data_IF_676482570707
#
_entry.id   IF_676482570707
#
_cell.length_a   1.000
_cell.length_b   1.000
_cell.length_c   1.000
_cell.angle_alpha   90.00
_cell.angle_beta   90.00
_cell.angle_gamma   90.00
#
_symmetry.space_group_name_H-M   'P 1'
#
loop_
_entity.id
_entity.type
_entity.pdbx_description
1 polymer ?
#
# COMPACT_ATOMS: atom_id res chain seq x y z
N UNK A 1 -16.74 -14.97 2.01
CA UNK A 1 -18.34 -15.18 1.75
C UNK A 1 -18.80 -14.10 0.16
N UNK A 2 -19.10 -14.56 -0.62
CA UNK A 2 -19.91 -14.17 -1.51
C UNK A 2 -21.50 -14.01 -1.52
N UNK A 3 -21.44 -12.58 -1.99
CA UNK A 3 -22.85 -12.00 -1.66
C UNK A 3 -23.42 -11.07 -2.96
N UNK A 4 -24.72 -11.26 -3.91
CA UNK A 4 -24.46 -10.75 -4.69
C UNK A 4 -23.59 -9.91 -5.47
N UNK A 5 -23.16 -10.74 -6.21
CA UNK A 5 -21.59 -11.19 -6.63
C UNK A 5 -20.59 -10.31 -6.40
N UNK A 6 -20.79 -9.79 -5.28
CA UNK A 6 -19.16 -8.87 -3.94
C UNK A 6 -19.14 -9.82 -3.43
N UNK A 7 -17.72 -9.96 -3.42
CA UNK A 7 -16.54 -10.65 -2.91
C UNK A 7 -16.44 -10.05 -1.55
N UNK A 8 -16.74 -10.40 -0.10
CA UNK A 8 -16.07 -10.26 0.99
C UNK A 8 -15.02 -11.22 1.30
N UNK A 9 -13.95 -10.35 2.05
CA UNK A 9 -12.90 -11.00 3.04
C UNK A 9 -13.11 -10.51 4.43
N UNK A 10 -12.95 -11.44 5.59
CA UNK A 10 -12.82 -11.03 6.69
C UNK A 10 -11.78 -10.12 6.98
N UNK A 11 -11.91 -9.39 8.37
CA UNK A 11 -10.42 -8.44 8.27
C UNK A 11 -9.21 -9.65 8.84
N UNK A 12 -9.71 -10.87 9.30
CA UNK A 12 -8.58 -11.73 9.40
C UNK A 12 -7.69 -12.15 8.17
N UNK A 13 -8.80 -12.27 7.19
CA UNK A 13 -8.11 -12.67 5.95
C UNK A 13 -7.50 -11.45 5.47
N UNK A 14 -7.36 -9.83 5.53
CA UNK A 14 -7.29 -8.89 4.68
C UNK A 14 -5.69 -9.05 6.20
N UNK A 15 -5.75 -9.02 7.45
CA UNK A 15 -4.66 -9.31 8.33
C UNK A 15 -3.64 -9.86 7.76
N UNK A 16 -3.82 -11.43 7.00
CA UNK A 16 -3.12 -12.08 6.95
C UNK A 16 -2.35 -12.07 5.55
N UNK A 17 -3.22 -11.54 4.87
CA UNK A 17 -2.74 -11.43 3.29
C UNK A 17 -2.24 -10.15 2.37
N UNK A 18 -2.72 -8.72 3.46
CA UNK A 18 -2.68 -7.41 3.15
C UNK A 18 -2.31 -6.85 4.18
N UNK A 19 -2.88 -6.56 4.79
CA UNK A 19 -2.25 -5.35 6.06
C UNK A 19 -2.68 -5.96 7.17
N UNK A 20 -1.45 -6.50 8.30
CA UNK A 20 -1.42 -6.88 9.39
C UNK A 20 -2.06 -5.83 10.81
N UNK A 21 -1.80 -4.48 10.31
CA UNK A 21 -2.42 -3.49 11.04
C UNK A 21 -3.97 -3.19 10.83
N UNK A 22 -4.98 -3.58 9.81
CA UNK A 22 -6.16 -3.65 10.06
C UNK A 22 -6.83 -3.74 11.40
N UNK A 23 -7.74 -2.78 11.60
CA UNK A 23 -8.77 -2.60 12.36
C UNK A 23 -9.69 -2.62 13.02
N UNK A 24 -10.90 -2.52 13.96
CA UNK A 24 -11.45 -2.14 14.27
C UNK A 24 -11.94 -0.62 14.98
N UNK A 25 -12.48 0.27 14.94
CA UNK A 25 -12.17 1.30 15.39
C UNK A 25 -13.86 1.56 16.28
N UNK A 26 -13.37 1.67 17.81
CA UNK A 26 -15.17 1.01 17.78
C UNK A 26 -15.53 2.81 18.18
N UNK A 27 -15.12 3.54 18.83
CA UNK A 27 -15.55 4.83 19.38
C UNK A 27 -15.83 5.50 18.05
N UNK A 28 -15.65 5.15 16.77
CA UNK A 28 -16.22 5.56 15.24
C UNK A 28 -17.29 4.57 14.12
N UNK A 29 -17.17 3.89 15.22
CA UNK A 29 -17.73 1.98 14.40
C UNK A 29 -17.33 2.33 12.66
N UNK A 30 -15.76 2.08 12.72
CA UNK A 30 -15.42 1.95 11.60
C UNK A 30 -14.12 0.37 11.31
N UNK A 31 -14.07 0.17 10.08
CA UNK A 31 -13.04 -0.76 9.76
C UNK A 31 -11.58 0.76 9.14
N UNK A 32 -10.41 0.33 9.92
CA UNK A 32 -9.32 1.23 9.34
C UNK A 32 -8.34 0.31 8.70
N UNK A 33 -8.15 0.38 7.42
CA UNK A 33 -6.52 -0.46 6.75
C UNK A 33 -5.79 0.11 6.06
N UNK A 34 -4.59 -0.23 5.67
CA UNK A 34 -3.75 0.52 5.24
C UNK A 34 -2.93 -0.59 4.03
N UNK A 35 -2.34 0.29 3.22
CA UNK A 35 -1.62 -0.65 2.28
C UNK A 35 -0.55 0.89 2.03
N UNK A 36 0.83 0.23 1.14
CA UNK A 36 2.08 1.20 1.27
C UNK A 36 1.31 2.67 0.90
N UNK A 37 0.20 2.52 -0.09
CA UNK A 37 -0.06 4.35 -0.24
C UNK A 37 -1.32 4.58 -0.25
N UNK A 38 -1.94 3.86 0.23
CA UNK A 38 -3.00 4.06 0.63
C UNK A 38 -3.86 3.79 1.97
N UNK A 39 -4.83 4.57 3.24
CA UNK A 39 -5.58 4.48 4.24
C UNK A 39 -6.92 5.03 3.56
N UNK A 40 -7.52 3.57 4.28
CA UNK A 40 -8.94 3.24 3.66
C UNK A 40 -9.85 3.07 5.10
N UNK A 41 -10.96 3.68 4.89
CA UNK A 41 -12.24 3.91 6.30
C UNK A 41 -13.13 3.33 6.00
N UNK A 42 -14.03 2.10 6.62
CA UNK A 42 -15.46 2.08 6.23
C UNK A 42 -15.88 1.77 7.36
N UNK A 43 -16.90 3.16 7.56
CA UNK A 43 -18.44 2.62 8.76
C UNK A 43 -18.65 1.41 8.29
N UNK A 44 -19.57 0.75 9.28
CA UNK A 44 -20.37 -0.81 9.17
C UNK A 44 -21.30 -0.41 8.68
N UNK A 45 -22.18 -0.46 8.03
CA UNK A 45 -23.42 -0.82 7.63
C UNK A 45 -23.69 0.78 6.59
N UNK A 46 -22.47 1.02 5.79
CA UNK A 46 -23.04 2.27 5.04
C UNK A 46 -22.05 2.00 3.61
N UNK A 47 -22.84 1.97 2.65
CA UNK A 47 -22.59 1.70 1.72
C UNK A 47 -20.82 3.18 0.82
N UNK A 48 -20.56 3.21 1.58
CA UNK A 48 -19.34 4.26 1.54
C UNK A 48 -18.24 3.86 2.16
N UNK A 49 -16.68 4.34 1.79
CA UNK A 49 -15.74 4.26 2.49
C UNK A 49 -14.75 5.24 1.93
N UNK A 50 -14.06 5.74 2.52
CA UNK A 50 -12.90 7.04 2.51
C UNK A 50 -11.56 6.29 2.20
N UNK A 51 -10.84 6.60 1.21
CA UNK A 51 -9.56 6.22 0.14
C UNK A 51 -8.45 7.13 0.65
N UNK A 52 -7.70 7.50 1.52
CA UNK A 52 -6.84 8.68 1.39
C UNK A 52 -7.89 10.18 1.45
N UNK A 53 -8.74 9.92 2.60
CA UNK A 53 -9.33 11.13 2.97
C UNK A 53 -10.49 11.59 1.62
N UNK A 54 -10.55 10.49 0.78
CA UNK A 54 -11.83 11.10 -0.73
C UNK A 54 -12.71 9.82 -0.42
N UNK A 55 -14.21 10.69 -0.23
CA UNK A 55 -14.96 9.81 -0.19
C UNK A 55 -15.05 8.56 -1.51
N UNK A 56 -15.52 7.53 -1.44
CA UNK A 56 -15.52 6.39 -2.45
C UNK A 56 -17.32 5.44 -2.14
N UNK A 57 -18.14 5.64 -3.00
CA UNK A 57 -19.70 5.10 -3.02
C UNK A 57 -18.84 3.69 -3.23
N UNK A 58 -19.32 2.74 -2.55
CA UNK A 58 -19.90 1.24 -2.58
C UNK A 58 -20.99 0.86 -2.63
N UNK A 59 -20.96 -0.65 -3.80
CA UNK A 59 -22.31 -0.60 -3.90
C UNK A 59 -22.93 -2.18 -2.69
N UNK A 60 -22.47 -2.33 -1.95
CA UNK A 60 -22.33 -3.15 -0.67
C UNK A 60 -21.10 -2.57 0.39
N UNK A 61 -22.00 -2.21 1.84
CA UNK A 61 -21.46 -1.99 2.99
C UNK A 61 -20.39 -2.69 3.43
N UNK A 62 -19.23 -2.62 3.57
CA UNK A 62 -18.82 -2.82 5.24
C UNK A 62 -19.60 -3.78 6.50
N UNK A 63 -19.69 -5.06 6.86
CA UNK A 63 -20.71 -5.34 7.42
C UNK A 63 -19.63 -6.37 8.91
N UNK A 64 -20.72 -6.43 9.96
CA UNK A 64 -20.01 -7.37 11.14
C UNK A 64 -21.20 -8.60 11.07
N UNK A 65 -20.87 -9.71 11.13
CA UNK A 65 -21.57 -11.40 10.79
C UNK A 65 -21.09 -11.83 11.94
N UNK A 66 -21.41 -12.03 13.33
CA UNK A 66 -21.36 -12.16 14.39
C UNK A 66 -20.29 -11.60 15.29
N UNK A 67 -19.04 -12.16 15.46
CA UNK A 67 -18.37 -11.28 15.88
C UNK A 67 -16.81 -10.80 15.11
N UNK A 68 -16.86 -11.24 14.00
CA UNK A 68 -16.12 -10.96 12.59
C UNK A 68 -16.83 -9.84 11.66
N UNK A 69 -15.36 -8.99 10.99
CA UNK A 69 -15.78 -7.94 10.21
C UNK A 69 -15.86 -8.20 9.08
N UNK A 70 -16.24 -7.97 8.16
CA UNK A 70 -15.83 -8.20 6.67
C UNK A 70 -15.83 -7.05 5.86
N UNK A 71 -14.98 -6.66 4.83
CA UNK A 71 -15.05 -5.45 3.54
C UNK A 71 -15.66 -6.51 2.28
N UNK A 72 -16.01 -5.38 1.59
CA UNK A 72 -17.17 -5.65 0.44
C UNK A 72 -15.71 -5.59 -0.38
N UNK A 73 -14.32 -6.64 0.08
CA UNK A 73 -13.23 -6.52 -1.05
C UNK A 73 -13.12 -6.39 -2.44
N UNK A 74 -13.69 -6.81 -3.23
CA UNK A 74 -14.27 -7.04 -4.70
C UNK A 74 -14.18 -5.42 -5.45
N UNK A 75 -14.35 -4.62 -4.32
CA UNK A 75 -14.90 -3.17 -4.48
C UNK A 75 -13.55 -2.23 -4.63
N UNK A 76 -12.85 -2.98 -3.36
CA UNK A 76 -11.79 -2.07 -3.20
C UNK A 76 -10.40 -2.46 -3.31
N UNK A 77 -10.23 -3.73 -3.88
CA UNK A 77 -9.04 -4.66 -4.19
C UNK A 77 -8.17 -4.16 -4.52
N UNK A 78 -8.28 -3.30 -6.07
CA UNK A 78 -7.63 -2.63 -6.69
C UNK A 78 -6.86 -1.12 -6.16
N UNK A 79 -8.26 -0.17 -5.81
CA UNK A 79 -7.98 1.12 -5.39
C UNK A 79 -7.24 0.92 -3.85
N UNK A 80 -7.22 -0.05 -3.07
CA UNK A 80 -6.21 -0.31 -1.64
C UNK A 80 -5.41 -1.02 -1.94
N UNK A 81 -5.32 -2.29 -2.29
CA UNK A 81 -4.44 -3.34 -2.10
C UNK A 81 -3.80 -3.16 -3.39
N UNK A 82 -3.65 -3.03 -4.56
CA UNK A 82 -3.33 -2.92 -5.89
C UNK A 82 -3.59 -4.71 -6.36
N UNK A 83 -4.85 -5.10 -6.15
CA UNK A 83 -5.03 -6.56 -6.26
C UNK A 83 -6.74 -6.64 -7.45
N UNK A 84 -6.42 -7.47 -8.41
CA UNK A 84 -7.72 -8.04 -8.94
C UNK A 84 -8.37 -8.84 -8.74
N UNK A 85 -9.72 -8.87 -7.68
CA UNK A 85 -10.65 -10.18 -7.76
C UNK A 85 -11.47 -10.87 -8.50
N UNK A 86 -11.59 -11.54 -8.77
CA UNK A 86 -12.79 -12.49 -9.69
C UNK A 86 -12.93 -13.83 -8.67
N UNK A 87 -14.24 -14.11 -8.91
CA UNK A 87 -15.22 -15.11 -8.54
C UNK A 87 -15.56 -15.47 -9.77
N UNK A 88 -15.38 -16.95 -9.42
CA UNK A 88 -15.69 -18.31 -10.27
C UNK A 88 -16.45 -18.99 -9.43
N UNK A 89 -18.24 -18.77 -10.08
CA UNK A 89 -19.27 -19.19 -9.39
C UNK A 89 -19.30 -20.77 -9.74
N UNK A 90 -18.62 -21.43 -10.72
CA UNK A 90 -18.65 -23.35 -11.29
C UNK A 90 -17.78 -24.00 -10.61
N UNK A 91 -16.98 -23.08 -9.48
CA UNK A 91 -16.11 -23.93 -8.47
C UNK A 91 -15.72 -23.18 -7.32
N UNK A 92 -16.65 -22.29 -7.18
CA UNK A 92 -17.36 -21.68 -5.57
C UNK A 92 -15.38 -21.20 -5.29
N UNK A 93 -14.82 -20.37 -6.23
CA UNK A 93 -13.39 -20.19 -5.94
C UNK A 93 -13.29 -18.67 -6.30
N UNK A 94 -12.67 -17.53 -5.55
CA UNK A 94 -12.19 -16.72 -5.58
C UNK A 94 -11.01 -16.69 -5.56
N UNK A 95 -10.56 -16.14 -6.99
CA UNK A 95 -8.72 -15.71 -7.83
C UNK A 95 -8.54 -14.48 -7.16
N UNK A 96 -7.54 -14.07 -6.26
CA UNK A 96 -7.35 -12.91 -5.95
C UNK A 96 -5.32 -12.76 -7.20
N UNK A 97 -5.17 -12.24 -7.77
CA UNK A 97 -4.28 -11.44 -8.78
C UNK A 97 -3.68 -10.22 -8.27
N UNK A 98 -2.42 -10.48 -7.50
CA UNK A 98 -1.47 -8.66 -7.17
C UNK A 98 -1.08 -8.13 -8.53
N UNK A 99 -1.65 -7.21 -8.93
CA UNK A 99 -1.36 -5.51 -9.88
C UNK A 99 0.11 -5.34 -9.96
N UNK A 100 1.02 -5.85 -8.95
CA UNK A 100 2.42 -5.60 -8.95
C UNK A 100 3.52 -6.54 -9.32
N UNK A 101 2.65 -7.44 -10.09
CA UNK A 101 3.89 -8.46 -10.75
C UNK A 101 3.33 -8.49 -12.12
N UNK A 102 4.27 -8.81 -12.69
CA UNK A 102 3.95 -9.59 -14.66
C UNK A 102 3.20 -10.89 -14.94
N UNK A 103 2.18 -10.34 -15.75
CA UNK A 103 0.96 -11.39 -16.16
C UNK A 103 1.05 -11.54 -17.10
N UNK A 104 1.55 -13.10 -18.00
CA UNK A 104 1.37 -13.50 -19.26
C UNK A 104 0.50 -14.68 -19.20
N UNK A 105 -0.63 -14.43 -20.50
CA UNK A 105 -1.25 -15.52 -20.85
C UNK A 105 -0.41 -16.57 -22.04
N UNK A 106 -0.57 -17.91 -21.64
CA UNK A 106 -0.26 -18.49 -22.89
C UNK A 106 -1.78 -19.73 -23.13
N UNK A 107 -1.74 -19.89 -24.40
CA UNK A 107 -2.57 -21.18 -24.82
C UNK A 107 -1.87 -22.23 -24.57
N UNK A 108 -2.88 -23.46 -24.07
CA UNK A 108 -2.67 -24.83 -23.93
C UNK A 108 -2.51 -25.09 -25.63
N UNK A 109 -1.13 -25.92 -26.04
CA UNK A 109 -1.03 -26.77 -27.19
C UNK A 109 -1.94 -27.73 -27.49
N UNK A 110 -2.15 -28.27 -26.59
CA UNK A 110 -2.88 -29.52 -26.98
C UNK A 110 -4.02 -30.18 -25.13
N UNK A 111 -4.43 -31.45 -24.96
CA UNK A 111 -5.03 -31.66 -23.97
C UNK A 111 -3.94 -31.49 -22.47
N UNK A 112 -4.07 -31.57 -21.59
CA UNK A 112 -3.08 -31.25 -20.38
C UNK A 112 -4.35 -31.55 -19.13
N UNK A 113 -2.83 -32.31 -18.10
CA UNK A 113 -3.30 -32.17 -16.97
C UNK A 113 -2.30 -31.01 -16.11
N UNK A 114 -3.53 -30.64 -14.86
CA UNK A 114 -2.79 -29.76 -14.70
C UNK A 114 -2.06 -29.87 -13.12
N UNK A 115 -1.20 -29.91 -12.92
CA UNK A 115 -0.38 -31.04 -11.88
C UNK A 115 0.01 -30.15 -10.35
N UNK A 116 -0.43 -31.12 -9.37
CA UNK A 116 -0.23 -30.02 -8.12
C UNK A 116 1.54 -29.40 -7.79
N UNK A 117 2.73 -30.62 -8.42
CA UNK A 117 3.50 -30.33 -8.10
C UNK A 117 4.51 -30.74 -9.67
N UNK A 118 5.73 -30.02 -9.93
CA UNK A 118 6.12 -29.89 -11.25
C UNK A 118 6.46 -31.30 -11.29
N UNK A 119 5.91 -32.39 -11.48
CA UNK A 119 6.14 -33.56 -11.81
C UNK A 119 4.53 -34.33 -12.57
N UNK A 120 5.27 -35.09 -13.55
CA UNK A 120 3.92 -36.36 -13.94
C UNK A 120 3.71 -37.46 -13.00
N UNK A 121 4.14 -37.57 -11.83
CA UNK A 121 3.48 -38.14 -10.95
C UNK A 121 2.82 -37.52 -9.93
N UNK A 122 2.79 -36.02 -9.53
CA UNK A 122 1.66 -35.78 -8.74
C UNK A 122 0.57 -35.74 -8.86
N UNK A 123 -0.53 -35.02 -8.07
CA UNK A 123 -2.16 -35.57 -8.22
C UNK A 123 -2.00 -34.34 -9.29
N UNK A 124 -3.65 -34.48 -9.85
CA UNK A 124 -3.75 -34.24 -10.88
C UNK A 124 -5.08 -32.66 -10.63
N UNK A 125 -4.76 -31.22 -10.59
CA UNK A 125 -5.69 -30.48 -9.83
C UNK A 125 -6.66 -29.69 -10.64
N UNK A 126 -6.29 -30.01 -12.22
CA UNK A 126 -7.12 -29.52 -12.91
C UNK A 126 -7.22 -30.01 -14.76
N UNK A 127 -7.83 -30.00 -15.47
CA UNK A 127 -7.45 -30.55 -16.90
C UNK A 127 -8.20 -29.25 -17.37
N UNK A 128 -7.23 -29.05 -18.41
CA UNK A 128 -6.91 -27.84 -19.56
C UNK A 128 -7.03 -28.41 -21.07
N UNK A 129 -7.82 -28.04 -21.91
CA UNK A 129 -7.69 -28.73 -23.18
C UNK A 129 -7.26 -27.44 -24.46
N UNK A 130 -6.79 -28.18 -25.27
CA UNK A 130 -6.58 -27.60 -26.52
C UNK A 130 -6.78 -26.07 -26.90
N UNK A 131 -6.19 -24.90 -26.68
CA UNK A 131 -6.70 -23.63 -26.42
C UNK A 131 -7.00 -22.96 -25.79
N UNK A 132 -7.01 -23.67 -24.35
CA UNK A 132 -7.76 -22.98 -23.17
C UNK A 132 -6.53 -22.14 -22.90
N UNK A 133 -7.07 -21.20 -22.38
CA UNK A 133 -6.12 -19.72 -22.15
C UNK A 133 -5.70 -20.31 -20.12
N UNK A 134 -4.35 -19.89 -20.01
CA UNK A 134 -3.99 -20.29 -18.73
C UNK A 134 -3.09 -18.78 -18.09
N UNK A 135 -3.34 -18.69 -17.10
CA UNK A 135 -2.26 -17.30 -16.60
C UNK A 135 -1.24 -18.15 -16.26
N UNK A 136 0.06 -17.51 -16.86
CA UNK A 136 1.09 -17.56 -15.79
C UNK A 136 2.24 -16.22 -15.08
N UNK A 137 2.04 -16.64 -14.12
CA UNK A 137 2.82 -15.67 -12.85
C UNK A 137 4.33 -15.41 -13.44
N UNK A 138 4.68 -14.35 -13.84
CA UNK A 138 6.34 -14.78 -14.07
C UNK A 138 7.11 -14.28 -12.47
N UNK A 139 7.57 -15.13 -12.16
CA UNK A 139 7.92 -14.64 -10.66
C UNK A 139 9.57 -16.42 -10.61
N UNK A 140 10.20 -15.70 -9.46
CA UNK A 140 11.76 -16.74 -9.75
C UNK A 140 10.92 -18.45 -9.68
N UNK A 141 9.42 -18.65 -9.55
CA UNK A 141 9.28 -19.65 -9.04
C UNK A 141 8.54 -20.36 -10.25
N UNK A 142 8.65 -19.78 -11.05
CA UNK A 142 6.70 -20.04 -12.29
C UNK A 142 7.34 -21.31 -13.18
N UNK A 143 8.81 -21.74 -13.38
CA UNK A 143 9.43 -22.24 -14.22
C UNK A 143 10.32 -23.54 -13.61
N UNK A 144 9.82 -24.18 -13.02
CA UNK A 144 11.07 -25.54 -12.98
C UNK A 144 11.09 -26.83 -13.30
N UNK A 145 12.07 -27.07 -13.91
CA UNK A 145 12.26 -28.71 -14.58
C UNK A 145 11.35 -28.82 -15.67
N UNK A 146 11.28 -27.89 -16.84
CA UNK A 146 10.72 -27.98 -17.80
C UNK A 146 9.39 -28.28 -17.51
N UNK A 147 8.44 -27.64 -16.23
CA UNK A 147 7.27 -27.33 -15.95
C UNK A 147 6.98 -25.58 -15.58
N UNK A 148 5.92 -24.96 -16.24
CA UNK A 148 5.30 -24.00 -15.67
C UNK A 148 4.27 -23.84 -14.77
N UNK A 149 4.03 -22.97 -13.82
CA UNK A 149 2.90 -22.97 -12.70
C UNK A 149 2.44 -21.89 -13.26
N UNK A 150 0.94 -22.44 -13.50
CA UNK A 150 -0.09 -21.28 -14.16
C UNK A 150 -1.06 -21.64 -13.30
N UNK A 151 -2.31 -20.77 -13.49
CA UNK A 151 -3.80 -20.80 -13.26
C UNK A 151 -4.72 -20.99 -14.05
N UNK A 152 -5.53 -21.58 -14.04
CA UNK A 152 -6.65 -22.39 -14.70
C UNK A 152 -7.54 -21.03 -14.96
N UNK A 153 -8.74 -21.00 -15.83
CA UNK A 153 -9.93 -20.11 -15.98
C UNK A 153 -11.05 -20.56 -14.44
N UNK A 154 -10.84 -21.97 -14.34
CA UNK A 154 -11.35 -22.65 -12.81
C UNK A 154 -10.42 -21.90 -11.90
N UNK A 155 -9.51 -21.03 -11.61
CA UNK A 155 -9.00 -20.87 -10.57
C UNK A 155 -8.20 -21.88 -9.80
N UNK A 156 -7.80 -22.76 -10.44
CA UNK A 156 -7.09 -23.57 -9.95
C UNK A 156 -5.37 -23.38 -10.29
N UNK A 157 -4.75 -23.54 -9.67
CA UNK A 157 -3.40 -23.56 -8.94
C UNK A 157 -2.33 -24.56 -9.51
N UNK A 158 -1.37 -24.71 -10.36
CA UNK A 158 -0.62 -25.93 -10.86
C UNK A 158 0.28 -26.11 -11.36
N UNK A 159 0.87 -26.85 -12.03
CA UNK A 159 2.17 -27.23 -13.03
C UNK A 159 1.56 -27.74 -14.37
N UNK A 160 1.96 -27.18 -15.62
CA UNK A 160 1.91 -27.96 -17.43
C UNK A 160 3.47 -28.12 -17.07
N UNK A 161 3.69 -28.98 -18.31
CA UNK A 161 4.76 -28.69 -19.12
C UNK A 161 4.94 -27.19 -19.59
N UNK A 162 6.14 -27.04 -19.72
CA UNK A 162 6.30 -25.74 -20.25
C UNK A 162 6.36 -25.76 -21.89
N UNK A 163 6.70 -26.82 -22.48
CA UNK A 163 6.64 -27.53 -23.68
C UNK A 163 5.18 -27.67 -24.34
N UNK A 164 4.03 -27.42 -23.55
CA UNK A 164 2.78 -27.77 -24.01
C UNK A 164 1.85 -26.41 -23.61
N UNK A 165 2.43 -25.04 -23.76
CA UNK A 165 2.01 -23.32 -24.24
C UNK A 165 2.83 -22.77 -25.17
N UNK A 166 1.82 -22.80 -25.47
CA UNK A 166 1.77 -21.22 -26.32
C UNK A 166 1.77 -20.16 -26.86
N UNK A 167 1.92 -19.29 -27.91
CA UNK A 167 1.30 -18.08 -27.69
C UNK A 167 1.11 -17.31 -26.69
N UNK A 168 2.15 -17.06 -26.23
CA UNK A 168 2.46 -16.42 -24.79
C UNK A 168 2.53 -14.84 -24.93
N UNK A 169 1.51 -14.27 -24.54
CA UNK A 169 0.65 -12.49 -24.66
C UNK A 169 1.60 -11.91 -22.92
N UNK A 170 2.25 -11.60 -23.16
CA UNK A 170 2.31 -10.22 -21.84
C UNK A 170 0.84 -10.10 -21.98
N UNK A 171 0.62 -9.12 -20.47
CA UNK A 171 -0.70 -8.49 -20.19
C UNK A 171 -0.79 -7.05 -20.07
N UNK A 172 0.48 -7.61 -18.97
CA UNK A 172 0.51 -6.42 -17.91
C UNK A 172 2.07 -6.44 -17.69
N UNK A 173 2.71 -5.02 -17.58
CA UNK A 173 4.11 -4.93 -17.18
C UNK A 173 3.89 -4.58 -15.17
N UNK A 174 4.89 -5.29 -14.52
CA UNK A 174 4.75 -5.04 -13.38
C UNK A 174 4.69 -3.86 -13.04
N UNK A 175 3.64 -3.22 -12.14
CA UNK A 175 3.68 -1.32 -12.24
C UNK A 175 5.08 -1.03 -11.51
N UNK A 176 5.80 -0.29 -12.28
CA UNK A 176 6.98 0.55 -11.50
C UNK A 176 6.79 1.33 -10.85
N UNK A 177 7.27 1.65 -9.27
CA UNK A 177 6.98 2.38 -8.24
C UNK A 177 8.06 3.00 -8.71
N UNK A 178 8.19 4.39 -9.40
CA UNK A 178 9.56 5.39 -9.04
C UNK A 178 9.95 5.34 -7.53
N UNK A 179 10.70 4.78 -7.49
CA UNK A 179 11.82 5.18 -5.83
C UNK A 179 11.89 6.32 -6.27
N UNK A 180 12.17 7.82 -5.47
CA UNK A 180 12.59 8.72 -5.34
C UNK A 180 14.22 8.83 -4.81
N UNK A 181 14.40 7.78 -4.46
CA UNK A 181 15.84 7.87 -4.26
C UNK A 181 16.35 6.24 -4.68
N UNK A 182 17.14 5.73 -5.69
CA UNK A 182 17.61 4.73 -5.83
C UNK A 182 18.88 4.68 -5.03
N UNK A 183 18.98 3.16 -4.37
CA UNK A 183 19.57 2.56 -3.52
C UNK A 183 19.67 3.24 -2.13
N UNK A 184 21.09 3.56 -1.10
CA UNK A 184 20.71 3.76 -0.07
C UNK A 184 20.37 4.95 0.54
N UNK A 185 19.83 5.74 1.11
CA UNK A 185 19.59 6.68 1.87
C UNK A 185 20.34 7.47 2.73
N UNK A 186 21.23 8.20 2.20
CA UNK A 186 22.22 9.11 3.29
C UNK A 186 21.52 10.49 3.65
N UNK A 187 20.43 10.44 5.24
CA UNK A 187 20.03 11.99 5.56
C UNK A 187 20.99 12.32 6.77
N UNK A 188 20.92 13.41 6.11
CA UNK A 188 21.48 14.55 7.21
C UNK A 188 19.85 15.37 8.11
N UNK A 189 20.44 15.37 8.87
CA UNK A 189 19.79 16.50 9.69
C UNK A 189 20.06 18.09 10.11
N UNK A 190 19.18 18.78 10.12
CA UNK A 190 19.63 20.07 10.13
C UNK A 190 18.52 20.98 10.74
N UNK A 191 19.27 20.55 12.33
CA UNK A 191 18.53 21.40 13.14
C UNK A 191 18.38 22.42 13.70
N UNK A 192 17.86 23.26 14.05
CA UNK A 192 17.44 24.75 14.27
C UNK A 192 16.41 24.71 15.12
N UNK A 193 16.38 25.94 15.95
CA UNK A 193 15.35 26.06 17.24
C UNK A 193 13.86 26.39 16.31
N UNK A 194 12.97 26.95 16.90
CA UNK A 194 11.47 27.21 16.23
C UNK A 194 11.76 28.41 16.28
N UNK A 195 12.49 29.04 17.01
CA UNK A 195 12.38 30.43 16.82
C UNK A 195 13.82 31.39 16.01
N UNK A 196 14.72 30.32 15.66
CA UNK A 196 15.60 30.10 14.38
C UNK A 196 15.25 30.44 12.82
N UNK A 197 15.78 31.25 12.32
CA UNK A 197 15.29 30.94 10.47
C UNK A 197 16.48 29.75 10.34
N UNK A 198 15.87 29.37 9.43
CA UNK A 198 16.77 28.46 8.27
C UNK A 198 18.13 28.82 7.79
N UNK A 199 19.29 27.54 8.21
CA UNK A 199 20.78 28.41 7.70
C UNK A 199 20.35 28.43 6.62
N UNK A 200 21.41 29.73 6.28
CA UNK A 200 22.02 29.59 4.86
C UNK A 200 23.10 28.36 4.47
N UNK A 201 22.91 27.93 3.38
CA UNK A 201 23.64 26.97 3.18
C UNK A 201 24.04 27.28 1.78
N UNK A 202 25.54 26.75 1.61
CA UNK A 202 26.10 26.87 0.25
C UNK A 202 26.84 25.52 -0.24
N UNK A 203 26.77 25.57 -1.50
CA UNK A 203 28.01 24.33 -1.88
C UNK A 203 27.19 22.88 -1.71
N UNK A 204 27.85 21.63 -1.80
CA UNK A 204 27.43 20.47 -1.54
C UNK A 204 27.80 19.54 -0.42
N UNK A 205 27.35 18.72 0.25
CA UNK A 205 27.83 18.02 1.52
C UNK A 205 27.64 16.65 0.74
N UNK A 206 29.20 16.07 0.84
CA UNK A 206 29.95 14.85 0.55
C UNK A 206 28.70 13.60 0.98
N UNK A 207 28.11 12.89 -0.15
CA UNK A 207 27.85 11.33 -0.27
C UNK A 207 26.06 11.48 1.20
N UNK A 208 25.91 13.00 0.71
CA UNK A 208 24.09 13.01 1.82
C UNK A 208 23.38 12.53 0.01
N UNK A 209 22.42 12.49 0.17
CA UNK A 209 21.14 12.56 -0.60
C UNK A 209 19.92 12.99 -0.27
N UNK A 210 19.92 13.37 1.29
CA UNK A 210 18.67 13.95 1.15
C UNK A 210 19.13 14.67 2.89
N UNK A 211 18.38 15.82 3.07
CA UNK A 211 18.41 16.73 4.24
C UNK A 211 16.94 16.82 4.73
N UNK A 212 17.08 16.76 6.04
CA UNK A 212 16.20 16.62 6.94
C UNK A 212 16.42 17.76 7.84
N UNK A 213 15.64 19.68 7.52
CA UNK A 213 15.69 20.32 8.48
C UNK A 213 14.45 20.63 9.04
N UNK A 214 14.38 20.94 10.22
CA UNK A 214 13.69 21.25 11.39
C UNK A 214 12.37 22.23 11.03
N UNK A 215 11.65 21.69 9.94
CA UNK A 215 11.19 22.71 9.64
C UNK A 215 9.14 22.64 10.24
N UNK A 216 8.89 21.33 10.68
CA UNK A 216 7.77 21.43 11.37
C UNK A 216 8.04 20.58 12.66
N UNK A 217 6.70 21.04 13.34
CA UNK A 217 5.93 20.67 14.94
C UNK A 217 5.34 20.32 15.26
N UNK A 218 4.72 19.58 15.71
CA UNK A 218 3.20 19.59 16.52
C UNK A 218 3.01 20.64 17.11
N UNK A 219 1.75 21.21 17.01
CA UNK A 219 1.49 22.73 17.90
C UNK A 219 0.70 22.22 19.17
N UNK A 220 1.57 22.70 20.35
CA UNK A 220 0.95 22.50 21.86
C UNK A 220 -0.32 22.53 21.66
N UNK A 221 -0.64 21.45 22.11
CA UNK A 221 -2.52 21.17 22.18
C UNK A 221 -3.18 21.22 21.11
N UNK A 222 -2.83 21.38 19.83
CA UNK A 222 -2.90 21.94 18.78
C UNK A 222 -4.29 20.94 18.29
N UNK A 223 -4.41 19.48 18.34
CA UNK A 223 -5.25 18.85 17.71
C UNK A 223 -5.05 18.46 16.50
N UNK A 224 -3.80 17.86 16.19
CA UNK A 224 -3.27 17.78 14.53
C UNK A 224 -3.27 18.73 14.03
N UNK A 225 -3.33 20.23 14.47
CA UNK A 225 -2.19 21.16 13.71
C UNK A 225 -0.91 21.29 13.80
N UNK A 226 -0.17 21.79 12.59
CA UNK A 226 1.54 21.85 12.96
C UNK A 226 1.48 23.37 12.90
N UNK A 227 2.78 23.37 13.69
CA UNK A 227 3.79 24.53 13.06
C UNK A 227 4.96 24.62 12.31
N UNK A 228 4.40 25.39 11.16
CA UNK A 228 5.64 25.71 10.36
C UNK A 228 6.37 26.47 10.28
N UNK A 229 8.21 26.42 10.23
CA UNK A 229 9.05 27.35 10.26
C UNK A 229 10.09 27.67 9.42
N UNK A 230 9.19 27.39 7.84
CA UNK A 230 10.05 27.55 6.46
C UNK A 230 10.16 28.91 6.36
N UNK A 231 9.22 30.13 6.58
CA UNK A 231 9.25 31.53 5.52
C UNK A 231 10.21 31.44 4.85
N UNK A 232 10.51 32.63 4.38
CA UNK A 232 12.07 32.99 3.15
C UNK A 232 13.00 32.22 3.50
N UNK A 233 13.58 32.32 4.43
CA UNK A 233 15.42 31.38 5.01
C UNK A 233 14.94 29.93 4.52
N UNK A 234 13.78 29.45 4.76
CA UNK A 234 13.30 27.85 4.65
C UNK A 234 13.29 27.59 3.14
N UNK A 235 12.66 28.73 2.35
CA UNK A 235 12.50 28.43 0.67
C UNK A 235 13.75 28.52 0.40
N UNK A 236 14.91 29.49 0.65
CA UNK A 236 15.92 29.51 0.45
C UNK A 236 17.05 28.28 0.61
N UNK A 237 16.73 27.96 1.56
CA UNK A 237 17.20 26.32 2.05
C UNK A 237 16.56 25.36 0.79
N UNK A 238 14.98 24.87 0.65
CA UNK A 238 14.67 23.79 -0.11
C UNK A 238 15.45 24.70 -1.76
N UNK A 239 15.66 25.10 -2.34
CA UNK A 239 15.65 26.06 -3.23
C UNK A 239 17.45 25.41 -3.48
N UNK A 240 18.04 25.79 -2.30
CA UNK A 240 19.62 25.35 -2.43
C UNK A 240 19.70 23.61 -2.62
N UNK A 241 19.22 22.92 -1.68
CA UNK A 241 18.77 21.19 -1.75
C UNK A 241 18.85 20.93 -2.86
N UNK A 242 17.28 21.30 -3.72
CA UNK A 242 17.32 20.78 -4.40
C UNK A 242 18.14 21.11 -6.22
N UNK A 243 18.78 22.39 -6.12
CA UNK A 243 19.73 22.97 -6.62
C UNK A 243 21.28 21.81 -6.65
N UNK A 244 21.28 21.28 -6.07
CA UNK A 244 22.57 20.30 -6.01
C UNK A 244 22.46 19.04 -5.95
N UNK A 245 20.50 18.57 -5.94
CA UNK A 245 20.39 17.59 -6.38
C UNK A 245 19.63 16.23 -4.86
N UNK A 246 19.55 16.85 -3.60
CA UNK A 246 19.15 16.84 -2.83
C UNK A 246 17.82 16.33 -2.32
N UNK A 247 17.26 15.84 -1.86
CA UNK A 247 15.87 15.64 -1.42
C UNK A 247 15.52 16.30 -0.05
N UNK A 248 14.62 17.03 -0.33
CA UNK A 248 14.04 17.70 1.17
C UNK A 248 13.15 16.84 2.17
N UNK A 249 13.19 15.89 3.42
CA UNK A 249 12.14 15.36 3.81
C UNK A 249 12.35 16.84 4.94
N UNK A 250 11.40 17.40 5.28
CA UNK A 250 11.24 17.95 6.60
C UNK A 250 11.43 17.10 8.09
N UNK A 251 11.85 17.27 8.86
CA UNK A 251 11.68 17.01 10.04
C UNK A 251 10.32 17.28 10.98
N UNK A 252 9.14 16.62 11.19
CA UNK A 252 8.33 16.69 11.89
C UNK A 252 8.26 16.40 13.05
N UNK A 253 8.66 16.87 13.91
CA UNK A 253 8.67 16.97 15.57
C UNK A 253 7.00 16.73 16.47
N UNK A 254 6.87 16.04 17.06
CA UNK A 254 6.17 15.90 18.02
C UNK A 254 6.78 17.13 19.49
N UNK A 255 7.98 17.74 19.46
CA UNK A 255 8.01 18.78 20.34
C UNK A 255 8.40 17.46 21.97
N UNK A 256 8.35 16.28 21.90
CA UNK A 256 8.09 15.05 23.17
C UNK A 256 7.08 15.96 24.19
N UNK A 257 5.91 16.41 23.15
CA UNK A 257 4.79 16.47 23.98
C UNK A 257 4.07 14.90 23.92
N UNK A 258 3.80 14.48 25.01
CA UNK A 258 3.48 12.98 24.96
C UNK A 258 2.39 13.06 25.44
N UNK A 259 1.33 13.98 25.99
CA UNK A 259 0.12 14.07 26.05
C UNK A 259 -0.74 14.39 24.77
N UNK A 260 -0.06 14.84 24.02
CA UNK A 260 -0.81 16.12 22.69
C UNK A 260 -0.33 14.51 21.38
N UNK A 261 0.33 14.02 21.75
CA UNK A 261 1.00 12.85 20.67
C UNK A 261 0.05 11.93 21.24
N UNK A 262 -0.54 11.06 22.10
CA UNK A 262 -0.71 10.19 22.58
C UNK A 262 -2.66 10.43 22.08
N UNK A 263 -3.06 11.45 22.68
CA UNK A 263 -4.29 12.21 22.00
C UNK A 263 -4.52 12.39 20.52
N UNK A 264 -3.70 13.02 19.67
CA UNK A 264 -3.75 12.54 18.07
C UNK A 264 -3.70 10.48 17.33
N UNK A 265 -2.72 10.33 17.89
CA UNK A 265 -2.10 8.78 17.16
C UNK A 265 -3.37 7.70 18.01
N UNK A 266 -4.50 8.12 18.91
CA UNK A 266 -5.10 7.46 19.54
C UNK A 266 -6.79 7.93 19.18
N UNK A 267 -6.89 9.38 18.46
CA UNK A 267 -7.90 9.19 17.84
C UNK A 267 -7.85 9.46 16.40
N UNK A 268 -8.81 8.51 15.80
CA UNK A 268 -8.77 8.85 14.09
C UNK A 268 -9.01 10.10 13.53
N UNK A 269 -9.72 10.75 13.94
CA UNK A 269 -9.71 12.46 13.23
C UNK A 269 -8.97 13.09 13.36
N UNK A 270 -8.57 13.37 14.62
CA UNK A 270 -7.20 14.01 14.70
C UNK A 270 -5.72 13.53 13.85
N UNK A 271 -5.94 12.23 13.86
CA UNK A 271 -4.94 11.84 12.92
C UNK A 271 -4.81 11.78 11.72
N UNK A 272 -5.99 11.87 11.11
CA UNK A 272 -6.39 12.19 9.61
C UNK A 272 -6.11 13.87 9.48
N UNK A 273 -6.58 14.25 10.60
CA UNK A 273 -6.37 15.95 10.24
C UNK A 273 -5.00 16.49 10.41
N UNK A 274 -3.86 15.64 11.28
CA UNK A 274 -2.97 15.59 10.97
C UNK A 274 -1.98 15.54 9.61
N UNK A 275 -2.55 14.21 8.89
CA UNK A 275 -1.88 13.79 7.97
C UNK A 275 -2.35 14.52 6.97
N UNK A 276 -3.87 15.27 6.89
CA UNK A 276 -4.11 16.47 5.77
C UNK A 276 -2.68 17.50 5.70
N UNK A 277 -3.21 18.03 7.11
CA UNK A 277 -1.98 19.18 7.15
C UNK A 277 -1.06 19.00 6.77
N UNK A 278 0.08 17.75 7.30
CA UNK A 278 1.42 17.32 6.58
C UNK A 278 1.45 17.05 4.93
N UNK A 279 0.43 16.65 4.19
CA UNK A 279 0.27 16.39 3.44
C UNK A 279 0.06 17.65 2.53
N UNK A 280 -0.42 18.68 2.89
CA UNK A 280 -0.38 20.24 2.63
C UNK A 280 0.32 20.78 2.80
N UNK A 281 1.15 20.75 3.96
CA UNK A 281 2.86 21.04 4.12
C UNK A 281 3.61 20.94 2.89
N UNK A 282 3.47 19.72 2.51
CA UNK A 282 4.59 19.02 1.24
C UNK A 282 4.29 19.44 0.01
N UNK A 283 3.26 19.70 -0.28
CA UNK A 283 2.95 20.42 -1.38
C UNK A 283 3.01 21.80 -1.21
N UNK A 284 2.70 22.42 0.09
CA UNK A 284 2.71 24.28 -0.05
C UNK A 284 4.47 24.50 -0.16
N UNK A 285 5.02 23.83 0.34
CA UNK A 285 6.33 24.26 0.23
C UNK A 285 7.65 23.34 -0.43
N UNK A 286 6.78 22.43 -1.28
CA UNK A 286 7.62 21.95 -2.22
C UNK A 286 8.41 21.03 -1.83
N UNK A 287 8.57 20.26 -0.41
CA UNK A 287 8.99 19.33 -0.01
C UNK A 287 9.00 17.90 -0.73
N UNK A 288 9.75 17.15 -0.56
CA UNK A 288 10.35 15.52 -1.28
C UNK A 288 9.42 14.61 -0.12
N UNK A 289 9.46 14.83 1.13
CA UNK A 289 9.08 13.86 2.24
C UNK A 289 8.77 14.56 3.27
N UNK A 290 8.71 13.60 4.20
CA UNK A 290 8.75 13.87 6.14
C UNK A 290 9.77 12.81 6.46
N UNK A 291 10.36 13.29 7.52
CA UNK A 291 11.26 12.63 8.20
C UNK A 291 10.12 12.72 9.78
N UNK A 292 9.79 11.69 10.29
CA UNK A 292 8.84 11.53 11.55
C UNK A 292 9.93 11.56 12.87
N UNK A 293 9.92 12.66 13.90
CA UNK A 293 10.61 12.72 14.37
C UNK A 293 10.37 13.06 16.02
N UNK A 294 9.07 11.65 16.09
CA UNK A 294 8.11 11.27 17.23
C UNK A 294 8.80 10.88 18.71
N UNK A 295 8.97 11.59 19.63
CA UNK A 295 9.97 11.05 20.73
C UNK A 295 8.78 10.88 21.98
N UNK A 296 8.92 10.11 23.04
CA UNK A 296 8.93 9.55 24.63
C UNK A 296 7.40 9.32 24.44
N UNK A 297 7.03 8.37 23.47
CA UNK A 297 5.67 7.83 23.12
C UNK A 297 5.02 6.86 24.11
N UNK A 298 3.96 6.31 24.89
CA UNK A 298 3.60 5.69 24.81
C UNK A 298 3.53 4.23 24.33
N UNK A 299 3.60 2.76 25.12
CA UNK A 299 3.21 1.71 24.69
C UNK A 299 2.48 1.39 24.06
N UNK A 300 1.27 2.04 24.15
CA UNK A 300 -0.25 2.35 23.31
C UNK A 300 0.01 2.58 22.24
N UNK A 301 0.72 4.03 21.59
CA UNK A 301 0.48 4.64 20.63
C UNK A 301 0.73 4.42 19.49
#
# INVERSE_FOLDING_TARGET
IVEDDVVYLSTKDIANFFDDHIFYDNKYNQIITTSDTKVATFVIDKNKCTINSSDVSLIAPAKKIGNEFYLPFSEISKSVYNVETKYISETNTVVLVSLDRELVYANSSKNNSVKYMPTSFSKTVDKIEKGDNVTVVKDDKTAENGWTKVTTENGKIGYVKTSTLANEKQIREKLNIEKQIEGNISLAWDYFSEYASAPQRTGTIKGVNVVSPAFLALQDGGKGNLVANVGTAGTNYINWAHNNGYKVWALLSNNSDKPTTTEILNDYKLREKLINNIVTAVVTFNLDGINLDFEYLNESD
#
